data_IF_962155590738
#
_entry.id   IF_962155590738
#
_cell.length_a   1.000
_cell.length_b   1.000
_cell.length_c   1.000
_cell.angle_alpha   90.00
_cell.angle_beta   90.00
_cell.angle_gamma   90.00
#
_symmetry.space_group_name_H-M   'P 1'
#
loop_
_entity.id
_entity.type
_entity.pdbx_description
1 polymer ?
#
# COMPACT_ATOMS: atom_id res chain seq x y z
N UNK A 1 -29.33 -0.46 16.21
CA UNK A 1 -27.98 0.23 16.49
C UNK A 1 -27.09 -0.54 16.04
N UNK A 2 -26.94 -0.85 14.67
CA UNK A 2 -25.68 -1.63 14.06
C UNK A 2 -24.78 -1.36 13.02
N UNK A 3 -24.82 -0.03 12.93
CA UNK A 3 -24.20 0.47 11.35
C UNK A 3 -23.01 1.62 11.73
N UNK A 4 -22.40 1.39 13.00
CA UNK A 4 -21.35 2.54 13.24
C UNK A 4 -19.92 1.82 13.16
N UNK A 5 -19.79 0.52 12.65
CA UNK A 5 -18.79 -0.27 12.85
C UNK A 5 -17.85 -1.16 11.67
N UNK A 6 -17.51 -0.33 10.74
CA UNK A 6 -16.50 -0.48 9.76
C UNK A 6 -15.58 0.03 9.00
N UNK A 7 -15.07 0.38 9.63
CA UNK A 7 -13.78 0.88 8.99
C UNK A 7 -12.51 0.06 8.69
N UNK A 8 -12.93 -1.27 9.39
CA UNK A 8 -11.59 -1.92 8.96
C UNK A 8 -12.17 -3.60 8.40
N UNK A 9 -13.43 -3.86 9.05
CA UNK A 9 -14.09 -5.26 8.40
C UNK A 9 -13.52 -4.99 6.61
N UNK A 10 -13.30 -4.23 5.42
CA UNK A 10 -13.17 -4.08 4.39
C UNK A 10 -11.28 -3.78 4.50
N UNK A 11 -10.40 -4.11 5.36
CA UNK A 11 -8.69 -3.64 5.37
C UNK A 11 -8.29 -5.02 5.44
N UNK A 12 -9.20 -6.07 6.23
CA UNK A 12 -9.37 -7.49 6.04
C UNK A 12 -9.41 -8.38 4.68
N UNK A 13 -9.60 -7.39 3.73
CA UNK A 13 -10.00 -8.09 2.55
C UNK A 13 -9.07 -7.52 1.42
N UNK A 14 -8.05 -6.58 1.86
CA UNK A 14 -6.89 -6.59 0.84
C UNK A 14 -6.16 -8.01 0.91
N UNK A 15 -6.59 -8.76 0.04
CA UNK A 15 -5.21 -9.72 0.57
C UNK A 15 -4.24 -9.46 -0.01
N UNK A 16 -3.18 -9.37 1.09
CA UNK A 16 -1.74 -9.44 0.88
C UNK A 16 -1.45 -10.56 0.92
N UNK A 17 -0.77 -10.56 -0.11
CA UNK A 17 -0.13 -11.81 -0.22
C UNK A 17 0.98 -11.87 0.89
N UNK A 18 0.81 -12.15 2.11
CA UNK A 18 2.04 -12.50 3.68
C UNK A 18 3.16 -12.26 3.36
N UNK A 19 4.06 -11.52 2.86
CA UNK A 19 5.33 -11.99 2.56
C UNK A 19 6.04 -12.79 3.66
N UNK A 20 6.68 -13.35 3.59
CA UNK A 20 7.37 -14.42 3.95
C UNK A 20 8.72 -13.84 4.40
N UNK A 21 8.87 -12.63 3.88
CA UNK A 21 10.18 -12.00 4.04
C UNK A 21 10.05 -11.59 5.73
N UNK A 22 10.96 -11.42 6.50
CA UNK A 22 11.46 -11.18 7.96
C UNK A 22 11.91 -12.47 8.85
N UNK A 23 11.60 -11.82 10.48
CA UNK A 23 12.25 -13.25 11.00
C UNK A 23 11.02 -13.56 11.80
N UNK A 24 10.93 -14.85 12.06
CA UNK A 24 10.02 -16.09 11.94
C UNK A 24 10.58 -16.89 13.23
N UNK A 25 9.86 -17.25 14.35
CA UNK A 25 10.37 -17.94 15.15
C UNK A 25 9.11 -18.96 16.02
N UNK A 26 9.85 -19.78 16.23
CA UNK A 26 8.96 -20.97 16.90
C UNK A 26 9.30 -20.78 18.46
N UNK A 27 7.99 -20.41 19.21
CA UNK A 27 8.61 -19.87 20.55
C UNK A 27 8.19 -21.23 21.55
N UNK A 28 8.08 -22.34 20.88
CA UNK A 28 8.09 -23.56 21.50
C UNK A 28 9.34 -24.53 21.70
N UNK A 29 9.71 -24.16 20.76
CA UNK A 29 11.31 -24.90 20.37
C UNK A 29 12.37 -23.59 20.04
N UNK A 30 12.27 -22.66 20.07
CA UNK A 30 13.12 -21.79 20.19
C UNK A 30 14.19 -21.01 18.74
N UNK A 31 13.54 -21.84 17.86
CA UNK A 31 14.18 -21.96 16.51
C UNK A 31 13.74 -20.87 15.61
N UNK A 32 14.68 -20.41 14.36
CA UNK A 32 14.03 -19.09 13.49
C UNK A 32 14.37 -19.04 12.67
N UNK A 33 13.70 -18.92 11.69
CA UNK A 33 13.87 -18.36 10.08
C UNK A 33 14.06 -16.88 10.03
N UNK A 34 15.19 -16.49 9.25
CA UNK A 34 15.13 -15.74 8.40
C UNK A 34 15.14 -15.25 7.20
N UNK A 35 13.80 -14.69 6.54
CA UNK A 35 14.04 -14.89 5.24
C UNK A 35 14.14 -13.59 4.56
N UNK A 36 14.52 -13.18 3.95
CA UNK A 36 15.39 -11.77 3.38
C UNK A 36 14.72 -11.92 1.31
N UNK A 37 14.47 -10.43 1.13
CA UNK A 37 14.58 -9.90 -0.01
C UNK A 37 14.77 -10.71 -1.27
N UNK A 38 15.65 -10.94 -1.16
CA UNK A 38 16.71 -11.57 -2.05
C UNK A 38 16.36 -12.91 -2.37
N UNK A 39 15.87 -13.69 -1.70
CA UNK A 39 15.47 -14.66 -2.07
C UNK A 39 16.63 -15.88 -1.08
N UNK A 40 17.46 -15.33 -0.19
CA UNK A 40 18.36 -15.99 0.97
C UNK A 40 17.34 -15.97 1.97
N UNK A 41 17.75 -17.04 2.97
CA UNK A 41 16.79 -17.13 4.10
C UNK A 41 18.18 -17.98 5.06
N UNK A 42 18.09 -17.40 6.57
CA UNK A 42 18.78 -18.06 7.38
C UNK A 42 17.88 -18.41 8.47
N UNK A 43 18.41 -20.01 9.02
CA UNK A 43 17.13 -20.87 10.03
C UNK A 43 18.94 -21.15 11.02
N UNK A 44 18.01 -21.07 12.44
CA UNK A 44 18.82 -21.14 13.68
C UNK A 44 18.10 -22.01 14.65
N UNK A 45 18.52 -22.41 15.22
CA UNK A 45 18.54 -23.53 16.25
C UNK A 45 19.27 -23.57 17.68
N UNK A 46 19.34 -22.62 18.47
CA UNK A 46 20.16 -22.40 19.41
C UNK A 46 20.11 -23.81 20.26
N UNK A 47 18.81 -23.92 20.27
CA UNK A 47 18.84 -25.27 21.27
C UNK A 47 19.39 -26.66 21.44
N UNK A 48 20.39 -26.97 20.13
CA UNK A 48 20.71 -28.04 20.05
C UNK A 48 22.24 -27.99 19.26
N UNK A 49 22.76 -26.28 19.77
CA UNK A 49 24.42 -26.47 18.95
C UNK A 49 24.09 -26.59 17.48
N UNK A 50 23.28 -26.38 17.02
CA UNK A 50 23.02 -26.99 15.15
C UNK A 50 23.90 -25.72 14.52
N UNK A 51 24.56 -26.18 13.79
CA UNK A 51 25.15 -25.05 12.39
C UNK A 51 23.98 -23.97 12.22
N UNK A 52 24.04 -22.90 12.16
CA UNK A 52 23.42 -21.88 10.97
C UNK A 52 23.02 -22.40 9.46
N UNK A 53 21.63 -22.60 9.22
CA UNK A 53 21.64 -23.64 8.38
C UNK A 53 21.15 -22.06 7.02
N UNK A 54 21.61 -21.72 6.00
CA UNK A 54 21.20 -20.91 5.15
C UNK A 54 21.52 -21.62 3.76
N UNK A 55 20.48 -20.60 2.99
CA UNK A 55 20.50 -20.84 1.82
C UNK A 55 19.22 -19.92 0.61
N UNK A 56 18.72 -20.58 -0.13
CA UNK A 56 17.55 -19.83 -1.07
C UNK A 56 16.58 -20.33 -0.89
N UNK A 57 15.40 -19.74 -1.14
CA UNK A 57 14.39 -19.52 -1.18
C UNK A 57 13.35 -19.35 -1.47
N UNK A 58 12.37 -20.11 -2.76
CA UNK A 58 11.66 -19.45 -3.87
C UNK A 58 10.03 -19.65 -3.25
N UNK A 59 8.89 -18.73 -3.25
CA UNK A 59 7.61 -18.53 -2.84
C UNK A 59 6.77 -18.53 -4.19
N UNK A 60 5.74 -19.89 -4.73
CA UNK A 60 5.05 -19.37 -5.55
C UNK A 60 3.60 -19.73 -5.09
N UNK A 61 2.45 -18.58 -5.08
CA UNK A 61 1.33 -18.84 -4.28
C UNK A 61 1.79 -19.38 -2.92
N UNK A 62 0.67 -20.57 -2.52
CA UNK A 62 1.18 -21.14 -1.54
C UNK A 62 2.09 -22.03 -0.93
N UNK A 63 3.39 -22.26 -1.54
CA UNK A 63 4.36 -22.99 -2.30
C UNK A 63 5.51 -21.85 -2.06
N UNK A 64 6.16 -22.70 -1.02
CA UNK A 64 7.95 -22.43 -0.40
C UNK A 64 8.55 -23.34 -0.77
N UNK A 65 9.77 -23.25 -1.60
CA UNK A 65 11.00 -24.10 -2.27
C UNK A 65 11.68 -23.68 -1.39
N UNK A 66 12.48 -24.20 -0.20
CA UNK A 66 13.78 -23.72 0.43
C UNK A 66 14.58 -24.88 -0.41
N UNK A 67 15.98 -24.40 -0.39
CA UNK A 67 17.59 -24.86 -1.23
C UNK A 67 18.58 -24.58 -0.11
N UNK A 68 19.52 -25.89 0.44
CA UNK A 68 20.21 -25.55 1.04
C UNK A 68 21.73 -27.00 0.57
N UNK A 69 22.65 -26.74 1.65
CA UNK A 69 23.74 -27.80 1.26
C UNK A 69 22.91 -29.04 1.49
N UNK A 70 22.13 -29.49 2.24
CA UNK A 70 21.22 -30.31 2.26
C UNK A 70 20.22 -31.33 1.25
N UNK A 71 20.12 -30.20 0.40
CA UNK A 71 18.81 -30.29 -0.79
C UNK A 71 17.45 -29.62 -0.64
N UNK A 72 16.75 -29.82 -0.95
CA UNK A 72 16.04 -29.20 -1.52
C UNK A 72 14.26 -29.85 -0.60
N UNK A 73 13.33 -28.26 0.01
CA UNK A 73 11.85 -29.25 0.51
C UNK A 73 11.51 -27.87 0.33
N UNK A 74 10.19 -28.69 0.21
CA UNK A 74 8.63 -27.72 -0.46
C UNK A 74 7.95 -28.01 0.28
N UNK A 75 7.22 -26.52 0.97
CA UNK A 75 6.56 -26.40 2.11
C UNK A 75 5.06 -26.20 1.14
N UNK A 76 4.40 -26.24 1.84
CA UNK A 76 2.72 -25.84 1.90
C UNK A 76 2.65 -24.38 2.92
N UNK A 77 2.58 -23.48 2.48
CA UNK A 77 2.27 -21.88 3.17
C UNK A 77 0.96 -22.07 3.51
N UNK A 78 0.33 -21.80 4.80
CA UNK A 78 -0.52 -21.43 5.53
C UNK A 78 -0.14 -20.37 6.12
N UNK A 79 -1.45 -19.78 6.24
CA UNK A 79 -1.38 -17.83 7.10
C UNK A 79 -2.34 -17.89 7.87
N UNK A 80 -2.14 -17.65 9.56
CA UNK A 80 -3.06 -17.52 10.32
C UNK A 80 -2.86 -16.69 11.22
N UNK A 81 -3.81 -15.25 11.28
CA UNK A 81 -3.10 -14.30 11.96
C UNK A 81 -1.24 -14.12 11.50
N UNK A 82 -0.62 -13.65 12.59
CA UNK A 82 0.93 -13.58 12.44
C UNK A 82 1.42 -14.87 12.47
N UNK A 83 1.00 -15.91 12.18
CA UNK A 83 1.68 -17.21 12.45
C UNK A 83 1.74 -17.30 11.16
N UNK A 84 2.86 -17.82 10.59
CA UNK A 84 3.73 -18.82 9.55
C UNK A 84 3.25 -20.35 9.24
N UNK A 85 2.20 -21.05 9.15
CA UNK A 85 2.52 -22.40 8.92
C UNK A 85 2.87 -23.08 7.64
N UNK A 86 4.56 -23.70 7.70
CA UNK A 86 5.24 -24.36 6.88
C UNK A 86 4.48 -25.96 6.88
N UNK A 87 3.61 -26.34 6.22
CA UNK A 87 3.70 -28.08 6.08
C UNK A 87 4.28 -28.71 4.89
N UNK A 88 5.21 -29.91 5.21
CA UNK A 88 5.75 -31.01 4.28
C UNK A 88 5.03 -32.22 4.59
N UNK A 89 5.84 -33.04 3.98
CA UNK A 89 5.35 -34.49 4.70
C UNK A 89 6.07 -35.26 5.56
N UNK A 90 6.38 -34.36 6.57
CA UNK A 90 6.97 -34.91 7.79
C UNK A 90 5.84 -33.91 8.62
N UNK A 91 5.56 -32.67 8.59
CA UNK A 91 4.41 -32.58 9.60
C UNK A 91 4.53 -30.96 9.57
N UNK A 92 4.05 -30.17 10.29
CA UNK A 92 4.02 -28.91 10.15
C UNK A 92 4.38 -27.73 11.55
N UNK A 93 5.31 -27.18 10.50
CA UNK A 93 6.20 -26.03 11.07
C UNK A 93 5.78 -24.72 11.39
N UNK A 94 4.74 -24.53 13.15
CA UNK A 94 4.35 -22.77 13.35
C UNK A 94 5.27 -22.20 14.04
N UNK A 95 5.29 -20.61 13.19
CA UNK A 95 6.19 -19.81 13.03
C UNK A 95 5.83 -18.62 13.84
N UNK A 96 6.03 -17.75 14.27
CA UNK A 96 5.48 -16.56 14.93
C UNK A 96 6.61 -15.71 14.26
N UNK A 97 6.21 -14.24 13.94
CA UNK A 97 6.73 -13.49 13.30
C UNK A 97 7.11 -12.93 14.65
N UNK A 98 8.72 -12.48 14.28
CA UNK A 98 9.37 -11.58 15.66
C UNK A 98 10.27 -10.58 14.82
N UNK A 99 10.40 -9.51 15.51
CA UNK A 99 10.83 -8.20 15.60
C UNK A 99 10.68 -7.91 14.19
N UNK A 100 9.16 -7.25 13.90
CA UNK A 100 9.41 -6.19 13.15
C UNK A 100 9.61 -4.76 14.57
N UNK A 101 9.98 -4.33 13.99
CA UNK A 101 10.12 -3.14 15.01
C UNK A 101 8.76 -2.62 14.58
N UNK A 102 7.51 -2.42 15.86
CA UNK A 102 6.64 -2.10 15.20
C UNK A 102 6.77 -0.50 15.98
N UNK A 103 6.35 -0.03 14.82
CA UNK A 103 6.17 1.60 14.89
C UNK A 103 5.10 2.16 16.28
N UNK A 104 3.99 1.01 16.75
CA UNK A 104 3.04 0.85 17.13
C UNK A 104 3.37 0.22 18.33
N UNK A 105 4.03 -0.52 18.70
CA UNK A 105 4.42 -1.03 20.24
C UNK A 105 3.71 -0.44 21.34
N UNK A 106 3.08 -1.13 21.56
CA UNK A 106 2.34 -0.77 23.17
C UNK A 106 3.37 -0.58 24.17
N UNK A 107 4.17 -1.20 24.06
CA UNK A 107 5.51 -0.64 25.13
C UNK A 107 5.99 0.72 25.05
N UNK A 108 5.97 1.41 24.02
CA UNK A 108 6.16 2.80 23.54
C UNK A 108 5.63 3.54 23.75
N UNK A 109 3.80 3.48 24.24
CA UNK A 109 3.04 4.48 24.21
C UNK A 109 2.12 3.55 25.78
N UNK A 110 2.66 3.45 26.72
CA UNK A 110 2.27 2.95 28.07
C UNK A 110 0.96 3.51 28.88
N UNK A 111 0.52 4.99 28.06
CA UNK A 111 -0.34 5.73 28.93
C UNK A 111 -1.82 5.70 28.85
N UNK A 112 -2.40 4.76 29.83
CA UNK A 112 -3.92 4.98 29.22
C UNK A 112 -4.62 6.35 29.27
N UNK A 113 -5.11 6.22 28.39
CA UNK A 113 -6.11 7.91 27.69
C UNK A 113 -8.01 7.45 28.23
N UNK A 114 -8.41 6.24 28.36
CA UNK A 114 -9.36 6.07 28.45
C UNK A 114 -9.56 4.30 29.43
N UNK A 115 -10.73 3.97 30.10
CA UNK A 115 -11.09 2.96 30.32
C UNK A 115 -12.63 2.69 30.51
N UNK A 116 -12.46 0.96 29.94
CA UNK A 116 -14.06 1.00 30.55
C UNK A 116 -14.08 -0.43 31.01
N UNK A 117 -14.78 -1.00 32.13
CA UNK A 117 -14.52 -1.84 33.17
C UNK A 117 -13.05 -2.35 33.08
N UNK A 118 -12.47 -3.71 32.43
CA UNK A 118 -10.89 -4.35 32.58
C UNK A 118 -10.48 -3.28 31.48
N UNK A 119 -11.36 -3.06 30.52
CA UNK A 119 -10.65 -2.48 29.30
C UNK A 119 -10.02 -1.27 29.45
N UNK A 120 -8.90 -1.06 28.57
CA UNK A 120 -8.13 0.31 28.77
C UNK A 120 -7.40 0.60 27.50
N UNK A 121 -7.82 1.64 26.91
CA UNK A 121 -7.63 2.44 26.03
C UNK A 121 -5.71 3.07 26.37
N UNK A 122 -5.33 2.59 25.42
CA UNK A 122 -3.82 3.86 25.48
C UNK A 122 -3.56 4.15 24.53
N UNK A 123 -2.28 5.13 24.66
CA UNK A 123 -2.05 6.30 23.65
C UNK A 123 -1.65 5.27 22.11
N UNK A 124 -1.38 4.86 22.54
CA UNK A 124 -1.06 3.70 21.01
C UNK A 124 -2.15 3.92 20.15
N UNK A 125 -3.12 3.53 20.68
CA UNK A 125 -4.80 3.33 19.60
C UNK A 125 -4.89 4.83 18.88
N UNK A 126 -4.56 5.80 19.34
CA UNK A 126 -4.57 6.82 18.59
C UNK A 126 -3.55 7.42 17.74
N UNK A 127 -2.62 6.65 18.15
CA UNK A 127 -1.25 6.89 17.69
C UNK A 127 -1.04 6.15 15.90
N UNK A 128 -2.11 5.25 16.24
CA UNK A 128 -1.96 4.27 15.39
C UNK A 128 -2.77 4.88 14.08
N UNK A 129 -4.17 5.55 14.72
CA UNK A 129 -4.72 6.10 13.41
C UNK A 129 -4.06 7.36 12.91
N UNK A 130 -3.32 7.89 13.67
CA UNK A 130 -2.56 9.23 13.37
C UNK A 130 -1.37 8.66 12.03
N UNK A 131 -1.24 7.43 12.89
CA UNK A 131 0.43 7.22 11.72
C UNK A 131 -0.43 6.71 10.12
N UNK A 132 -1.28 6.06 10.35
CA UNK A 132 -2.15 5.51 8.60
C UNK A 132 -2.84 6.99 7.99
N UNK A 133 -2.98 7.79 9.08
CA UNK A 133 -3.45 9.04 8.10
C UNK A 133 -1.99 10.04 7.75
N UNK A 134 -1.15 9.73 8.01
CA UNK A 134 -0.08 10.53 8.19
C UNK A 134 0.58 9.86 6.36
N UNK A 135 0.47 8.51 6.67
CA UNK A 135 0.54 7.54 5.45
C UNK A 135 -0.34 8.13 4.18
N UNK A 136 -1.60 7.82 4.51
CA UNK A 136 -2.81 8.63 3.29
C UNK A 136 -2.61 9.29 2.73
N UNK A 137 -2.13 10.59 3.73
CA UNK A 137 -2.11 11.50 3.11
C UNK A 137 -0.25 12.53 2.66
N UNK A 138 0.03 11.36 2.83
CA UNK A 138 2.02 11.84 2.55
C UNK A 138 2.38 12.80 3.69
N UNK A 139 1.82 13.00 4.89
CA UNK A 139 1.61 14.66 5.68
C UNK A 139 1.86 13.70 6.84
N UNK A 140 2.54 14.74 7.24
CA UNK A 140 2.21 14.71 9.04
C UNK A 140 1.38 15.56 9.40
N UNK A 141 0.31 14.69 10.39
CA UNK A 141 -0.56 16.40 10.81
C UNK A 141 -0.66 17.10 12.08
N UNK A 142 -1.33 17.89 12.42
CA UNK A 142 -1.14 18.89 12.86
C UNK A 142 -1.22 18.05 14.96
N UNK A 143 -0.73 19.00 15.60
CA UNK A 143 -1.03 18.65 17.18
C UNK A 143 -2.53 18.65 17.38
N UNK A 144 -3.20 19.91 16.40
CA UNK A 144 -4.59 20.06 16.75
C UNK A 144 -5.35 18.84 16.22
N UNK A 145 -4.81 18.43 15.18
CA UNK A 145 -5.69 17.24 14.63
C UNK A 145 -5.44 15.77 15.19
N UNK A 146 -4.27 15.74 15.42
CA UNK A 146 -3.89 14.51 16.43
C UNK A 146 -4.83 14.87 17.78
N UNK A 147 -4.96 15.85 18.59
CA UNK A 147 -5.91 16.03 19.58
C UNK A 147 -7.24 15.64 18.95
N UNK A 148 -7.57 16.17 18.04
CA UNK A 148 -9.25 15.42 17.48
C UNK A 148 -9.12 14.14 17.28
N UNK A 149 -8.03 13.06 16.76
CA UNK A 149 -8.16 11.97 16.63
C UNK A 149 -8.08 11.23 18.28
N UNK A 150 -7.48 11.57 19.03
CA UNK A 150 -7.53 11.08 20.34
C UNK A 150 -9.29 11.34 21.14
N UNK A 151 -9.30 12.69 20.65
CA UNK A 151 -10.50 12.66 21.61
C UNK A 151 -12.16 12.04 20.82
N UNK A 152 -11.96 11.70 19.62
CA UNK A 152 -12.74 10.79 18.87
C UNK A 152 -12.48 9.15 19.14
N UNK A 153 -11.57 8.73 19.22
CA UNK A 153 -11.25 7.52 19.52
C UNK A 153 -11.75 6.85 21.14
N UNK A 154 -11.41 7.92 21.65
CA UNK A 154 -12.02 8.28 23.18
C UNK A 154 -13.12 8.10 23.15
N UNK A 155 -13.85 8.51 23.08
CA UNK A 155 -15.28 8.81 22.49
C UNK A 155 -15.69 7.36 22.20
N UNK A 156 -15.51 7.33 21.05
CA UNK A 156 -15.83 5.80 20.09
C UNK A 156 -15.52 4.76 21.32
N UNK A 157 -14.35 4.45 21.83
CA UNK A 157 -13.43 3.62 22.98
C UNK A 157 -15.09 3.47 24.30
N UNK A 158 -15.68 4.26 24.91
CA UNK A 158 -16.67 4.43 26.15
C UNK A 158 -18.10 3.45 25.55
N UNK A 159 -17.91 4.33 23.83
CA UNK A 159 -19.51 3.45 23.55
C UNK A 159 -19.15 1.98 23.06
N UNK A 160 -18.21 1.51 22.81
CA UNK A 160 -17.87 0.16 22.15
C UNK A 160 -16.63 -0.25 22.19
N UNK A 161 -15.71 -0.65 23.56
CA UNK A 161 -14.86 -0.64 23.85
C UNK A 161 -14.01 -1.97 23.18
N UNK A 162 -14.80 -3.17 23.51
CA UNK A 162 -13.98 -4.51 22.74
C UNK A 162 -13.91 -4.09 21.51
N UNK A 163 -14.89 -3.24 20.44
CA UNK A 163 -14.79 -3.01 19.01
C UNK A 163 -14.02 -2.03 18.90
N UNK A 164 -13.47 -1.35 19.37
CA UNK A 164 -12.32 -0.35 18.84
C UNK A 164 -10.78 -0.33 19.83
N UNK A 165 -10.78 -1.33 20.31
CA UNK A 165 -9.46 -2.48 20.78
C UNK A 165 -9.12 -3.27 19.30
N UNK A 166 -10.65 -4.11 18.54
CA UNK A 166 -10.78 -5.10 17.84
C UNK A 166 -9.60 -3.82 16.39
N UNK A 167 -10.37 -2.93 16.02
CA UNK A 167 -10.35 -2.34 14.77
C UNK A 167 -8.36 -1.51 15.38
N UNK A 168 -8.46 -0.80 16.43
CA UNK A 168 -7.07 -0.65 16.85
C UNK A 168 -6.12 -1.48 16.51
N UNK A 169 -6.13 -2.69 16.79
CA UNK A 169 -5.22 -3.96 16.38
C UNK A 169 -5.31 -4.86 14.83
N UNK A 170 -6.22 -5.00 14.35
CA UNK A 170 -6.54 -4.52 12.85
C UNK A 170 -5.56 -3.74 12.27
N UNK A 171 -6.30 -2.42 12.53
CA UNK A 171 -5.49 -1.44 11.73
C UNK A 171 -3.71 -1.58 11.88
N UNK A 172 -3.29 -1.69 13.30
CA UNK A 172 -2.12 -1.81 13.53
C UNK A 172 -1.15 -3.61 12.10
N UNK A 173 -2.17 -4.23 12.05
CA UNK A 173 -1.08 -5.55 12.06
C UNK A 173 -1.69 -5.16 10.48
N UNK A 174 -2.77 -5.05 10.00
CA UNK A 174 -2.55 -3.97 8.21
C UNK A 174 -1.49 -3.48 8.07
N UNK A 175 -1.32 -2.08 8.43
CA UNK A 175 -0.31 -1.41 8.70
C UNK A 175 0.89 -1.87 8.42
N UNK A 176 1.75 -2.60 9.57
CA UNK A 176 2.52 -3.41 9.70
C UNK A 176 2.90 -4.44 8.63
N UNK A 177 2.07 -4.75 8.09
CA UNK A 177 1.86 -6.06 6.79
C UNK A 177 2.26 -5.07 5.41
N UNK A 178 2.02 -3.33 5.35
CA UNK A 178 2.27 -3.19 4.27
C UNK A 178 3.48 -2.35 4.63
N UNK A 179 3.81 -2.26 5.78
CA UNK A 179 5.57 -1.33 5.68
C UNK A 179 6.22 -2.64 5.62
N UNK A 180 6.05 -3.90 5.91
CA UNK A 180 6.76 -4.53 5.74
C UNK A 180 6.92 -5.71 4.25
N UNK A 181 5.74 -5.11 3.60
CA UNK A 181 5.45 -5.65 2.06
C UNK A 181 6.09 -4.81 1.31
N UNK A 182 6.54 -3.11 1.86
CA UNK A 182 7.14 -2.19 0.82
C UNK A 182 6.61 -1.51 -0.38
N UNK A 183 6.09 -2.56 -1.28
CA UNK A 183 5.19 -2.95 -2.45
C UNK A 183 4.51 -1.27 -2.52
N UNK A 184 4.35 -0.35 -3.57
CA UNK A 184 3.59 0.69 -3.72
C UNK A 184 2.32 0.18 -4.42
N UNK A 185 2.04 -0.69 -4.89
CA UNK A 185 0.91 -1.16 -5.01
C UNK A 185 0.37 -1.93 -4.08
N UNK A 186 0.54 -2.63 -2.70
CA UNK A 186 0.14 -2.47 -1.79
C UNK A 186 -0.37 -1.46 -0.64
N UNK A 187 0.82 -0.72 -0.80
CA UNK A 187 0.29 0.73 -0.05
C UNK A 187 -0.45 1.91 -0.60
N UNK A 188 -0.48 1.55 -1.90
CA UNK A 188 -1.58 2.65 -2.90
C UNK A 188 -3.15 1.66 -2.72
N UNK A 189 -3.50 0.52 -2.77
CA UNK A 189 -4.37 -0.36 -2.31
C UNK A 189 -5.18 -0.04 -0.71
N UNK A 190 -4.17 0.00 -0.23
CA UNK A 190 -4.65 0.08 1.75
C UNK A 190 -5.11 1.74 1.47
N UNK A 191 -4.26 2.84 0.88
CA UNK A 191 -4.26 4.38 0.74
C UNK A 191 -5.65 4.50 0.14
N UNK A 192 -5.95 3.54 -0.33
CA UNK A 192 -7.70 3.42 -1.41
C UNK A 192 -8.58 3.01 -0.71
N UNK A 193 -8.35 2.14 -0.48
CA UNK A 193 -8.80 1.20 0.98
C UNK A 193 -9.55 2.23 1.94
N UNK A 194 -8.56 2.99 2.52
CA UNK A 194 -8.94 3.57 4.14
C UNK A 194 -9.58 4.51 3.37
N UNK A 195 -9.31 5.76 2.64
CA UNK A 195 -9.48 6.99 1.94
C UNK A 195 -10.98 6.59 1.82
N UNK A 196 -10.80 5.80 0.66
CA UNK A 196 -12.63 5.51 0.22
C UNK A 196 -13.35 5.03 0.91
N UNK A 197 -13.40 4.43 2.04
CA UNK A 197 -13.68 3.63 3.53
C UNK A 197 -14.19 5.21 4.16
N UNK A 198 -13.36 5.74 4.53
CA UNK A 198 -13.61 7.20 5.44
C UNK A 198 -14.90 8.16 4.40
N UNK A 199 -14.51 8.22 2.78
CA UNK A 199 -14.97 9.04 2.15
C UNK A 199 -16.56 8.79 2.24
N UNK A 200 -16.99 7.84 2.12
CA UNK A 200 -17.73 6.91 2.17
C UNK A 200 -18.47 7.20 3.53
N UNK A 201 -18.11 6.64 4.36
CA UNK A 201 -18.96 6.60 5.60
C UNK A 201 -19.40 8.04 5.92
N UNK A 202 -17.98 9.17 5.82
CA UNK A 202 -18.47 10.29 6.01
C UNK A 202 -19.17 11.58 5.78
N UNK A 203 -19.13 11.38 4.11
CA UNK A 203 -19.33 11.87 3.24
C UNK A 203 -20.87 11.81 2.66
N UNK A 204 -20.69 10.43 2.51
CA UNK A 204 -21.74 9.90 1.31
C UNK A 204 -22.72 9.27 2.87
N UNK A 205 -22.30 8.69 3.77
CA UNK A 205 -23.81 8.18 4.61
C UNK A 205 -23.67 8.73 6.17
N UNK A 206 -22.80 10.13 5.82
CA UNK A 206 -22.99 11.03 7.01
C UNK A 206 -22.99 10.51 8.37
N UNK A 207 -21.95 9.37 8.55
CA UNK A 207 -21.40 8.82 9.66
C UNK A 207 -20.82 10.25 10.71
N UNK A 208 -21.56 10.24 12.26
CA UNK A 208 -20.93 11.07 12.62
C UNK A 208 -19.43 10.93 13.07
N UNK A 209 -19.30 9.58 13.56
CA UNK A 209 -18.44 8.81 14.41
C UNK A 209 -17.26 9.30 12.93
N UNK A 210 -17.85 9.04 11.89
CA UNK A 210 -16.42 9.27 11.24
C UNK A 210 -15.99 10.88 10.60
N UNK A 211 -16.86 11.53 10.72
CA UNK A 211 -16.85 12.97 10.26
C UNK A 211 -15.60 13.83 10.75
N UNK A 212 -14.95 13.25 12.12
CA UNK A 212 -14.13 13.77 12.65
C UNK A 212 -12.90 13.48 11.90
N UNK A 213 -12.67 12.27 11.21
CA UNK A 213 -11.01 11.68 10.29
C UNK A 213 -11.48 12.26 9.13
N UNK A 214 -13.23 12.51 8.61
CA UNK A 214 -12.66 13.42 7.24
C UNK A 214 -12.30 14.58 7.29
N UNK A 215 -12.76 15.36 8.55
CA UNK A 215 -12.41 17.12 8.74
C UNK A 215 -10.67 16.91 8.63
N UNK A 216 -9.84 15.97 8.73
CA UNK A 216 -8.67 15.73 8.90
C UNK A 216 -8.04 15.84 7.27
N UNK A 217 -8.68 14.76 6.82
CA UNK A 217 -8.24 14.32 5.24
C UNK A 217 -8.77 15.70 4.47
N UNK A 218 -10.26 16.41 4.76
CA UNK A 218 -10.66 17.06 3.66
C UNK A 218 -9.89 18.64 3.86
N UNK A 219 -8.77 18.87 5.27
CA UNK A 219 -7.88 19.84 5.35
C UNK A 219 -7.01 19.80 4.01
N UNK A 220 -6.65 18.25 3.60
CA UNK A 220 -5.12 17.98 2.68
C UNK A 220 -5.68 17.41 1.43
N UNK A 221 -6.71 16.79 1.19
CA UNK A 221 -7.20 16.18 0.36
C UNK A 221 -8.38 17.16 -0.75
N UNK A 222 -8.43 17.41 -1.68
CA UNK A 222 -9.53 17.65 -2.66
C UNK A 222 -9.80 16.53 -3.74
N UNK A 223 -11.08 15.55 -2.73
CA UNK A 223 -11.73 15.13 -3.70
C UNK A 223 -12.40 15.33 -4.68
N UNK A 224 -11.92 15.45 -6.35
CA UNK A 224 -12.26 15.24 -7.26
C UNK A 224 -13.85 14.20 -7.82
N UNK A 225 -13.12 13.07 -7.67
CA UNK A 225 -14.23 12.42 -8.24
C UNK A 225 -14.59 10.94 -6.81
N UNK A 226 -16.11 10.15 -6.74
CA UNK A 226 -15.64 8.95 -6.29
C UNK A 226 -16.28 8.05 -6.82
N UNK A 227 -16.28 7.28 -6.91
CA UNK A 227 -16.77 5.65 -7.10
C UNK A 227 -17.48 4.77 -6.26
N UNK A 228 -18.71 4.86 -6.33
CA UNK A 228 -19.38 4.16 -4.82
C UNK A 228 -19.65 2.53 -4.81
N UNK A 229 -19.25 2.14 -6.11
CA UNK A 229 -19.55 0.70 -6.11
C UNK A 229 -17.97 0.03 -6.11
N UNK A 230 -17.16 0.90 -6.21
CA UNK A 230 -15.45 0.55 -6.15
C UNK A 230 -14.63 1.06 -4.84
N UNK A 231 -15.48 1.96 -4.16
CA UNK A 231 -14.88 2.72 -3.12
C UNK A 231 -14.05 3.29 -3.30
N UNK A 232 -13.82 3.83 -4.82
CA UNK A 232 -12.41 4.85 -5.07
C UNK A 232 -12.33 6.16 -4.93
N UNK A 233 -11.81 6.70 -4.90
CA UNK A 233 -10.99 8.00 -4.34
C UNK A 233 -10.40 8.95 -5.37
N UNK A 234 -10.72 10.01 -6.32
CA UNK A 234 -9.63 10.38 -7.06
C UNK A 234 -9.81 11.89 -6.41
N UNK A 235 -8.53 11.76 -6.08
CA UNK A 235 -7.99 13.29 -5.95
C UNK A 235 -7.51 14.18 -6.35
N UNK A 236 -7.30 15.65 -6.53
CA UNK A 236 -6.97 16.59 -7.02
C UNK A 236 -5.17 16.34 -7.26
N UNK A 237 -4.75 15.96 -6.30
CA UNK A 237 -3.20 15.51 -5.84
C UNK A 237 -2.70 13.92 -7.05
N UNK A 238 -4.14 12.70 -7.03
CA UNK A 238 -4.15 11.49 -7.59
C UNK A 238 -3.38 11.87 -9.63
N UNK A 239 -5.19 13.00 -9.59
CA UNK A 239 -5.10 13.83 -11.36
C UNK A 239 -4.05 14.37 -11.37
N UNK A 240 -3.20 15.18 -11.03
CA UNK A 240 -2.28 15.75 -10.88
C UNK A 240 -0.86 15.16 -11.33
N UNK A 241 -0.59 14.30 -10.70
CA UNK A 241 0.09 13.04 -11.13
C UNK A 241 -0.08 11.78 -11.95
N UNK A 242 -1.10 11.86 -11.89
CA UNK A 242 -1.62 11.36 -13.62
C UNK A 242 -1.03 12.48 -14.87
N UNK A 243 -1.46 13.68 -14.64
CA UNK A 243 -0.65 14.56 -15.92
C UNK A 243 0.76 14.78 -15.82
N UNK A 244 1.39 14.61 -15.13
CA UNK A 244 2.85 14.50 -14.76
C UNK A 244 3.50 13.47 -15.53
N UNK A 245 2.82 12.41 -14.53
CA UNK A 245 2.89 10.79 -15.35
C UNK A 245 2.91 10.58 -16.90
N UNK A 246 2.42 11.25 -17.74
CA UNK A 246 1.91 11.22 -18.92
C UNK A 246 3.20 12.40 -19.45
N UNK A 247 3.14 13.43 -18.56
CA UNK A 247 4.30 14.48 -19.33
C UNK A 247 5.61 14.04 -18.97
N UNK A 248 5.89 13.01 -18.04
CA UNK A 248 7.18 12.48 -17.55
C UNK A 248 7.54 11.04 -19.06
N UNK A 249 6.93 10.31 -19.64
CA UNK A 249 6.75 9.36 -20.53
C UNK A 249 6.76 9.96 -21.70
N UNK A 250 6.09 11.21 -21.77
CA UNK A 250 5.94 12.07 -23.20
C UNK A 250 8.03 12.23 -23.76
N UNK A 251 8.49 13.05 -22.38
CA UNK A 251 9.38 13.96 -22.28
C UNK A 251 10.81 12.66 -22.99
N UNK A 252 10.86 11.94 -21.65
CA UNK A 252 11.05 10.33 -21.97
C UNK A 252 11.61 9.76 -23.22
N UNK A 253 10.35 9.66 -23.82
CA UNK A 253 10.26 9.30 -25.54
C UNK A 253 10.81 9.88 -26.22
N UNK A 254 10.94 11.27 -26.29
CA UNK A 254 11.10 12.54 -26.92
C UNK A 254 10.02 13.20 -27.61
N UNK A 255 9.10 13.29 -26.95
CA UNK A 255 8.04 13.86 -27.05
C UNK A 255 8.11 15.00 -26.20
N UNK A 256 7.17 16.00 -26.44
CA UNK A 256 6.31 17.22 -25.70
C UNK A 256 5.47 16.94 -24.67
N UNK A 257 5.93 17.79 -23.38
CA UNK A 257 4.75 17.85 -22.45
C UNK A 257 3.62 17.86 -23.48
N UNK A 258 2.12 17.36 -22.39
CA UNK A 258 1.08 18.29 -22.48
C UNK A 258 0.47 19.72 -22.23
N UNK A 259 0.64 20.44 -23.63
CA UNK A 259 0.07 22.01 -22.92
C UNK A 259 -0.97 22.29 -22.45
N UNK A 260 -1.76 23.30 -21.69
CA UNK A 260 -1.93 23.53 -20.88
C UNK A 260 -3.84 23.22 -21.11
N UNK A 261 -4.34 23.83 -21.96
CA UNK A 261 -5.77 23.41 -22.67
C UNK A 261 -5.81 21.85 -22.65
N UNK A 262 -4.74 21.00 -23.17
CA UNK A 262 -5.10 19.49 -23.31
C UNK A 262 -4.87 19.00 -21.84
N UNK A 263 -3.81 19.27 -20.85
CA UNK A 263 -3.84 19.20 -19.62
C UNK A 263 -5.45 19.53 -18.77
N UNK A 264 -6.04 20.56 -19.13
CA UNK A 264 -7.67 21.13 -18.73
C UNK A 264 -8.68 19.91 -19.22
N UNK A 265 -8.21 19.76 -20.37
CA UNK A 265 -9.64 18.39 -20.95
C UNK A 265 -8.90 17.33 -20.45
N UNK A 266 -7.96 17.05 -20.63
CA UNK A 266 -7.93 15.53 -19.90
C UNK A 266 -8.38 15.61 -18.44
N UNK A 267 -8.15 16.35 -17.85
CA UNK A 267 -9.12 16.05 -16.28
C UNK A 267 -10.23 16.52 -16.23
N UNK A 268 -10.84 16.71 -16.84
CA UNK A 268 -12.47 17.15 -17.16
C UNK A 268 -12.75 15.90 -17.43
N UNK A 269 -12.21 15.26 -18.83
CA UNK A 269 -12.53 14.09 -19.04
C UNK A 269 -12.56 12.55 -17.78
N UNK A 270 -11.53 13.01 -17.25
CA UNK A 270 -10.73 11.62 -16.25
C UNK A 270 -11.91 12.12 -15.29
N UNK A 271 -12.37 13.23 -14.35
CA UNK A 271 -13.29 13.24 -13.90
C UNK A 271 -14.55 13.02 -14.40
N UNK A 272 -14.96 13.28 -15.15
CA UNK A 272 -16.61 12.82 -15.54
C UNK A 272 -16.53 11.76 -15.66
N UNK A 273 -15.97 10.88 -16.45
CA UNK A 273 -15.72 9.54 -16.76
C UNK A 273 -15.25 8.42 -15.73
N UNK A 274 -14.98 8.84 -14.83
CA UNK A 274 -14.14 8.35 -13.41
C UNK A 274 -15.06 7.10 -13.07
N UNK A 275 -16.12 6.99 -12.91
CA UNK A 275 -17.25 6.02 -12.58
C UNK A 275 -17.76 5.21 -13.38
N UNK A 276 -17.13 5.40 -14.93
CA UNK A 276 -17.25 4.51 -16.18
C UNK A 276 -16.02 3.58 -16.29
N UNK A 277 -15.00 4.01 -16.02
CA UNK A 277 -13.59 3.42 -15.55
C UNK A 277 -13.86 1.96 -15.45
N UNK A 278 -13.11 0.98 -16.02
CA UNK A 278 -12.96 -0.42 -15.45
C UNK A 278 -12.01 0.28 -14.06
N UNK A 279 -12.16 -1.24 -13.20
CA UNK A 279 -11.46 -1.43 -11.86
C UNK A 279 -9.97 -1.22 -12.11
N UNK A 280 -9.19 -1.65 -12.84
CA UNK A 280 -7.87 -1.43 -12.68
C UNK A 280 -6.98 0.06 -13.71
N UNK A 281 -8.17 0.55 -14.43
CA UNK A 281 -8.40 2.39 -14.69
C UNK A 281 -8.21 3.08 -13.48
N UNK A 282 -8.96 3.01 -12.80
CA UNK A 282 -9.43 3.65 -11.53
C UNK A 282 -8.31 3.41 -10.53
N UNK A 283 -7.83 2.29 -10.16
CA UNK A 283 -6.71 1.96 -9.04
C UNK A 283 -5.75 2.72 -9.71
N UNK A 284 -5.15 2.82 -10.98
CA UNK A 284 -4.42 3.24 -11.28
C UNK A 284 -4.16 4.87 -11.30
N UNK A 285 -5.15 5.75 -11.71
CA UNK A 285 -5.33 6.89 -11.24
C UNK A 285 -5.69 7.35 -10.13
N UNK A 286 -6.22 6.57 -9.39
CA UNK A 286 -6.34 6.90 -8.00
C UNK A 286 -5.34 6.50 -6.69
N UNK A 287 -3.93 6.35 -8.13
CA UNK A 287 -2.58 5.81 -6.76
C UNK A 287 -1.51 6.22 -8.15
N UNK A 288 -1.83 7.47 -8.87
CA UNK A 288 -0.98 7.72 -9.81
C UNK A 288 0.62 8.75 -9.35
N UNK A 289 0.09 9.15 -8.19
CA UNK A 289 1.26 9.78 -7.47
C UNK A 289 2.11 8.52 -7.05
N UNK A 290 1.54 7.53 -6.51
CA UNK A 290 2.67 6.36 -6.30
C UNK A 290 3.96 5.83 -7.90
N UNK A 291 2.69 6.16 -8.80
CA UNK A 291 3.68 5.19 -9.85
C UNK A 291 4.02 6.42 -11.02
N UNK A 292 3.84 7.59 -10.75
CA UNK A 292 4.25 8.89 -11.02
C UNK A 292 5.80 8.79 -10.17
N UNK A 293 5.79 9.05 -8.92
CA UNK A 293 7.24 8.66 -8.64
C UNK A 293 8.23 7.37 -8.64
N UNK A 294 7.70 6.65 -8.32
CA UNK A 294 8.49 5.64 -8.70
C UNK A 294 9.23 5.66 -10.43
N UNK A 295 8.37 5.98 -11.30
CA UNK A 295 8.53 5.48 -12.80
C UNK A 295 9.72 6.69 -12.96
N UNK A 296 9.34 8.16 -11.92
CA UNK A 296 10.04 9.01 -12.17
C UNK A 296 11.66 8.94 -11.75
N UNK A 297 11.80 8.00 -10.56
CA UNK A 297 12.85 8.08 -9.85
C UNK A 297 13.58 6.87 -10.43
N UNK A 298 13.06 5.42 -11.40
CA UNK A 298 13.56 4.66 -12.00
C UNK A 298 14.81 5.51 -13.57
N UNK A 299 13.18 5.94 -14.39
CA UNK A 299 14.37 7.28 -15.56
C UNK A 299 15.26 7.88 -14.74
N UNK A 300 15.14 8.64 -13.94
CA UNK A 300 16.43 9.49 -13.63
C UNK A 300 17.89 8.68 -12.83
N UNK A 301 17.67 7.02 -13.02
CA UNK A 301 18.83 6.11 -12.86
C UNK A 301 19.56 5.55 -13.72
N UNK A 302 18.24 5.97 -15.23
CA UNK A 302 19.08 5.06 -16.36
C UNK A 302 20.19 6.02 -16.73
N UNK A 303 21.07 5.27 -17.06
CA UNK A 303 22.14 5.46 -17.99
C UNK A 303 21.94 6.13 -19.63
N UNK A 304 22.89 7.05 -20.15
CA UNK A 304 22.38 7.68 -21.45
C UNK A 304 22.36 6.73 -22.39
N UNK A 305 23.11 5.25 -22.43
CA UNK A 305 22.54 4.55 -23.10
C UNK A 305 21.30 3.60 -22.95
N UNK A 306 20.66 3.63 -21.48
CA UNK A 306 19.37 2.81 -21.15
C UNK A 306 18.82 3.87 -21.66
N UNK A 307 19.23 5.08 -21.43
CA UNK A 307 17.79 6.15 -22.05
C UNK A 307 17.53 6.18 -23.31
N UNK A 308 18.72 6.06 -24.41
CA UNK A 308 18.42 5.69 -25.87
C UNK A 308 17.98 4.69 -26.19
N UNK A 309 18.21 3.60 -25.24
CA UNK A 309 17.68 2.83 -25.39
C UNK A 309 15.81 2.46 -25.39
N UNK A 310 15.80 2.99 -24.19
CA UNK A 310 14.18 3.29 -24.01
C UNK A 310 13.76 3.87 -24.65
N UNK A 311 13.67 5.06 -25.32
CA UNK A 311 13.28 6.02 -26.84
C UNK A 311 13.19 5.28 -27.23
N UNK A 312 14.16 3.89 -27.80
CA UNK A 312 14.30 3.33 -29.24
C UNK A 312 12.88 2.70 -28.74
N UNK A 313 12.73 1.87 -28.04
CA UNK A 313 11.32 0.96 -27.20
C UNK A 313 10.16 0.95 -27.99
N UNK A 314 10.06 2.55 -27.03
CA UNK A 314 8.93 3.18 -26.71
C UNK A 314 8.82 4.25 -27.40
N UNK A 315 7.78 4.17 -28.46
CA UNK A 315 7.13 5.44 -29.02
C UNK A 315 6.29 6.41 -28.37
N UNK A 316 6.66 7.55 -28.31
CA UNK A 316 5.23 8.42 -27.94
C UNK A 316 3.77 8.53 -28.19
N UNK A 317 2.95 8.36 -27.22
CA UNK A 317 2.17 7.97 -27.65
C UNK A 317 0.65 9.17 -27.46
N UNK A 318 1.75 10.31 -26.71
CA UNK A 318 0.93 11.71 -26.48
C UNK A 318 0.73 13.00 -27.24
N UNK A 319 1.06 12.28 -28.55
CA UNK A 319 0.98 13.19 -29.93
C UNK A 319 -0.92 12.97 -30.28
N UNK A 320 -1.57 11.87 -29.91
CA UNK A 320 -3.17 11.79 -29.86
C UNK A 320 -3.49 12.74 -28.91
N UNK A 321 -3.12 12.87 -28.32
CA UNK A 321 -3.96 13.73 -26.86
C UNK A 321 -3.77 15.18 -27.36
N UNK A 322 -3.13 15.68 -27.60
CA UNK A 322 -3.21 17.16 -28.96
C UNK A 322 -4.21 17.73 -29.86
N UNK A 323 -3.77 16.63 -30.54
CA UNK A 323 -4.72 16.67 -32.09
C UNK A 323 -5.87 16.06 -32.14
N UNK A 324 -6.39 15.62 -31.53
CA UNK A 324 -7.99 15.23 -31.45
C UNK A 324 -8.47 15.33 -30.42
N UNK A 325 -10.06 15.91 -30.69
CA UNK A 325 -10.87 16.42 -29.66
C UNK A 325 -11.28 15.03 -28.80
N UNK A 326 -10.81 15.02 -27.38
CA UNK A 326 -11.31 14.26 -26.18
C UNK A 326 -12.54 14.00 -26.17
N UNK A 327 -13.21 12.98 -26.76
CA UNK A 327 -14.67 12.59 -26.47
C UNK A 327 -14.22 11.94 -25.52
N UNK A 328 -15.68 11.18 -25.35
CA UNK A 328 -15.83 10.12 -24.06
C UNK A 328 -15.36 8.76 -24.50
N UNK A 329 -15.71 8.30 -25.53
CA UNK A 329 -15.16 7.23 -26.68
C UNK A 329 -13.16 7.06 -26.64
N UNK A 330 -12.97 8.28 -27.02
CA UNK A 330 -11.38 8.56 -27.72
C UNK A 330 -11.01 8.11 -26.06
N UNK A 331 -11.46 9.04 -25.30
CA UNK A 331 -10.97 8.73 -23.27
C UNK A 331 -10.93 7.37 -23.06
N UNK A 332 -11.79 6.42 -23.09
CA UNK A 332 -12.23 5.38 -22.73
C UNK A 332 -10.73 4.43 -23.25
N UNK A 333 -10.53 4.81 -24.79
CA UNK A 333 -9.89 4.36 -25.64
C UNK A 333 -8.31 4.43 -25.17
N UNK A 334 -8.13 5.42 -24.83
CA UNK A 334 -6.89 6.19 -24.37
C UNK A 334 -6.83 6.09 -22.99
N UNK A 335 -7.32 6.02 -22.00
CA UNK A 335 -6.93 5.19 -20.39
C UNK A 335 -6.94 4.12 -20.66
N UNK A 336 -7.09 2.79 -21.39
CA UNK A 336 -6.98 1.67 -21.38
C UNK A 336 -5.35 1.45 -22.04
N UNK A 337 -5.15 1.83 -23.51
CA UNK A 337 -3.83 2.13 -23.73
C UNK A 337 -2.46 2.83 -22.60
N UNK A 338 -3.05 3.43 -22.10
CA UNK A 338 -2.41 4.38 -20.97
C UNK A 338 -1.82 3.14 -20.10
N UNK A 339 -2.81 2.41 -19.33
CA UNK A 339 -2.53 1.30 -18.43
C UNK A 339 -1.84 0.41 -19.27
N UNK A 340 -1.87 0.08 -20.16
CA UNK A 340 -1.45 -1.19 -21.05
C UNK A 340 0.38 -0.36 -21.56
N UNK A 341 0.25 0.61 -21.65
CA UNK A 341 1.72 1.44 -22.12
C UNK A 341 2.36 1.18 -20.54
N UNK A 342 1.45 1.92 -19.47
CA UNK A 342 2.24 1.89 -18.24
C UNK A 342 2.86 0.44 -17.75
N UNK A 343 2.10 -0.84 -18.01
CA UNK A 343 2.74 -2.25 -18.01
C UNK A 343 3.84 -2.58 -19.10
N UNK A 344 3.68 -2.10 -19.73
CA UNK A 344 4.99 -2.53 -20.91
C UNK A 344 6.47 -1.73 -20.71
N UNK A 345 5.81 0.06 -19.90
CA UNK A 345 7.31 0.22 -19.77
C UNK A 345 7.90 0.26 -18.52
N UNK A 346 7.25 -0.73 -17.27
CA UNK A 346 7.70 -0.91 -15.92
C UNK A 346 8.33 -1.92 -16.37
N UNK A 347 7.99 -3.19 -17.11
CA UNK A 347 8.70 -4.58 -17.63
C UNK A 347 9.98 -3.66 -18.52
N UNK A 348 9.58 -3.17 -19.19
CA UNK A 348 10.88 -2.27 -20.19
C UNK A 348 12.41 -1.93 -19.10
N UNK A 349 11.44 -1.23 -17.72
CA UNK A 349 12.45 -0.65 -17.04
C UNK A 349 13.22 -1.68 -16.42
N UNK A 350 12.65 -2.60 -15.87
CA UNK A 350 13.03 -3.83 -15.24
C UNK A 350 14.03 -4.72 -16.33
N UNK A 351 13.71 -4.78 -17.64
CA UNK A 351 14.95 -5.53 -18.46
C UNK A 351 16.04 -4.54 -18.44
N UNK A 352 15.91 -3.36 -18.69
CA UNK A 352 16.91 -2.23 -18.53
C UNK A 352 18.01 -2.32 -17.09
N UNK A 353 17.84 -3.05 -16.07
CA UNK A 353 18.62 -2.97 -15.10
C UNK A 353 18.05 -1.71 -14.00
N UNK A 354 17.38 -1.88 -14.16
CA UNK A 354 16.11 -1.09 -13.01
C UNK A 354 16.45 -2.06 -11.79
N UNK A 355 16.62 -1.40 -10.33
CA UNK A 355 16.57 -2.73 -9.42
C UNK A 355 15.35 -3.75 -9.27
N UNK A 356 15.52 -4.50 -8.80
CA UNK A 356 14.81 -5.43 -8.45
C UNK A 356 13.54 -4.49 -6.99
N UNK A 357 14.54 -4.01 -6.72
CA UNK A 357 14.02 -2.94 -5.22
C UNK A 357 13.00 -2.44 -5.96
N UNK A 358 12.02 -2.54 -6.95
CA UNK A 358 10.83 -1.60 -7.43
C UNK A 358 9.60 -1.04 -6.60
N UNK A 359 9.98 -1.75 -5.47
CA UNK A 359 8.60 -1.28 -4.37
C UNK A 359 9.52 -0.84 -2.75
N UNK A 360 10.43 0.19 -3.37
CA UNK A 360 10.56 1.00 -1.95
C UNK A 360 10.42 2.35 -1.80
N UNK A 361 9.30 2.47 -1.43
CA UNK A 361 8.98 3.91 -0.83
C UNK A 361 9.83 3.99 0.23
N UNK A 362 10.77 4.35 0.29
CA UNK A 362 11.19 4.94 1.85
C UNK A 362 10.83 6.23 2.53
N UNK A 363 9.67 5.95 3.17
CA UNK A 363 9.05 7.11 3.89
C UNK A 363 9.97 8.63 3.64
N UNK A 364 9.62 9.17 3.12
CA UNK A 364 10.21 10.80 2.95
C UNK A 364 10.44 11.64 4.23
N UNK A 365 9.77 10.77 5.90
CA UNK A 365 10.00 11.39 6.68
C UNK A 365 11.20 10.45 7.43
N UNK A 366 12.68 10.69 7.85
CA UNK A 366 12.99 10.21 8.75
C UNK A 366 12.12 9.79 10.29
N UNK A 367 12.04 8.32 10.37
CA UNK A 367 11.96 7.94 11.76
C UNK A 367 12.25 6.73 12.21
#
# INVERSE_FOLDING_TARGET
MKNGILLLVLLSHVSFAQSITGKWENKQFGYSFVFNQNGSYNFDFPAQNMRNLSGTYQKSGNTLLIKNAYGTVNYKIQWVGNQLRLSDAQGTWILNKVGGNSLLDESKFPKIIAQSGTLKLTEEGPKTYETIINLVLDKKVTTVDYQSIVAETKRMFLKCPEVILGDIQTAKESFEQILQNGDPNVIGQFRQAFLGQVYQMAVIDQNPDMQVFWKIFDKYLDVVAFDSKSQLVLTSKDLEAYLNYIDLLAVNQGGQKLNLASRKQLSEQTIANFSRLSQNEKKFLSNADLAYQLTKSNLSRFTAQQTQTFRQQFTPQVQLVQTQQMDADFYQRYSRMMLENHVSIMNGIENLGGTGDYWEIKPSYGW
#
